data_IF_279485401321
#
_entry.id   IF_279485401321
#
_cell.length_a   1.000
_cell.length_b   1.000
_cell.length_c   1.000
_cell.angle_alpha   90.00
_cell.angle_beta   90.00
_cell.angle_gamma   90.00
#
_symmetry.space_group_name_H-M   'P 1'
#
loop_
_entity.id
_entity.type
_entity.pdbx_description
1 polymer ?
#
# COMPACT_ATOMS: atom_id res chain seq x y z
N UNK A 1 -10.01 26.47 1.98
CA UNK A 1 -8.46 25.45 1.32
C UNK A 1 -9.24 25.61 -0.22
N UNK A 2 -8.47 25.26 -1.08
CA UNK A 2 -8.89 25.58 -2.15
C UNK A 2 -8.71 23.70 -2.56
N UNK A 3 -9.46 23.25 -3.15
CA UNK A 3 -9.69 21.94 -3.92
C UNK A 3 -8.80 21.37 -4.57
N UNK A 4 -7.77 21.84 -4.74
CA UNK A 4 -6.33 22.00 -5.59
C UNK A 4 -5.29 21.10 -4.73
N UNK A 5 -5.53 22.09 -3.30
CA UNK A 5 -3.99 21.92 -2.01
C UNK A 5 -5.02 20.30 -1.53
N UNK A 6 -5.73 20.09 -1.16
CA UNK A 6 -6.41 18.74 -0.92
C UNK A 6 -6.13 17.81 -1.54
N UNK A 7 -5.93 17.52 -3.22
CA UNK A 7 -5.56 16.70 -4.05
C UNK A 7 -3.81 16.27 -3.67
N UNK A 8 -3.31 17.41 -3.91
CA UNK A 8 -2.09 17.20 -3.94
C UNK A 8 -1.22 16.90 -2.57
N UNK A 9 -1.75 16.86 -1.16
CA UNK A 9 -2.15 16.46 -0.08
C UNK A 9 -2.55 15.06 0.29
N UNK A 10 -3.57 14.33 -0.83
CA UNK A 10 -3.52 13.34 -0.68
C UNK A 10 -2.96 12.40 -1.36
N UNK A 11 -2.67 12.88 -2.62
CA UNK A 11 -1.47 12.56 -3.23
C UNK A 11 0.19 11.74 -2.60
N UNK A 12 0.09 12.96 -2.25
CA UNK A 12 1.52 12.88 -1.23
C UNK A 12 1.27 12.31 -0.10
N UNK A 13 0.27 11.96 0.99
CA UNK A 13 -0.27 11.36 1.76
C UNK A 13 0.17 9.31 0.79
N UNK A 14 -0.64 9.37 -0.20
CA UNK A 14 -0.23 8.13 -0.71
C UNK A 14 0.73 7.85 -1.14
N UNK A 15 1.61 8.11 -1.75
CA UNK A 15 2.99 8.00 -1.72
C UNK A 15 3.48 8.11 -0.43
N UNK A 16 3.99 8.41 0.82
CA UNK A 16 4.28 8.56 1.71
C UNK A 16 3.68 6.82 2.24
N UNK A 17 2.84 6.79 2.42
CA UNK A 17 2.12 5.35 3.04
C UNK A 17 1.98 3.87 2.22
N UNK A 18 1.93 4.10 1.14
CA UNK A 18 2.52 2.89 0.32
C UNK A 18 3.49 3.02 0.37
N UNK A 19 4.46 3.58 0.64
CA UNK A 19 6.20 2.85 0.35
C UNK A 19 6.19 2.33 1.62
N UNK A 20 5.75 2.98 2.75
CA UNK A 20 6.12 2.57 4.38
C UNK A 20 5.46 1.00 3.89
N UNK A 21 4.39 0.82 4.02
CA UNK A 21 3.57 -0.54 3.55
C UNK A 21 4.16 -1.21 3.15
N UNK A 22 4.49 -1.27 1.69
CA UNK A 22 5.55 -1.92 1.41
C UNK A 22 6.91 -2.31 1.76
N UNK A 23 7.35 -1.48 2.46
CA UNK A 23 8.76 -1.44 3.70
C UNK A 23 8.78 -2.76 4.43
N UNK A 24 6.98 -2.30 4.96
CA UNK A 24 6.48 -3.14 6.15
C UNK A 24 6.11 -4.30 5.40
N UNK A 25 5.94 -4.99 4.37
CA UNK A 25 5.86 -5.99 3.84
C UNK A 25 7.28 -7.08 3.42
N UNK A 26 7.82 -6.24 3.35
CA UNK A 26 9.49 -6.56 3.01
C UNK A 26 9.85 -7.21 4.32
N UNK A 27 9.74 -6.48 5.73
CA UNK A 27 10.24 -6.61 6.80
C UNK A 27 9.48 -8.06 7.51
N UNK A 28 8.15 -7.79 6.95
CA UNK A 28 7.14 -9.04 7.56
C UNK A 28 8.09 -10.29 6.74
N UNK A 29 8.35 -10.01 5.07
CA UNK A 29 8.62 -11.66 4.28
C UNK A 29 10.02 -12.25 4.89
N UNK A 30 11.08 -11.32 5.45
CA UNK A 30 12.53 -11.14 5.33
C UNK A 30 12.02 -12.30 7.15
N UNK A 31 11.28 -11.85 8.07
CA UNK A 31 11.10 -12.52 9.04
C UNK A 31 10.40 -13.69 9.24
N UNK A 32 10.11 -14.50 8.45
CA UNK A 32 9.23 -15.57 8.22
C UNK A 32 10.41 -16.76 8.14
N UNK A 33 10.07 -17.96 8.65
CA UNK A 33 10.76 -19.09 8.55
C UNK A 33 10.78 -19.71 6.91
N UNK A 34 11.27 -20.24 6.19
CA UNK A 34 11.03 -20.92 4.95
C UNK A 34 10.00 -21.85 5.18
N UNK A 35 9.56 -22.48 5.97
CA UNK A 35 8.88 -23.29 6.16
C UNK A 35 7.18 -22.64 6.25
N UNK A 36 7.08 -21.17 5.97
CA UNK A 36 5.98 -20.47 6.65
C UNK A 36 5.66 -20.42 4.56
N UNK A 37 5.54 -21.27 4.27
CA UNK A 37 5.21 -20.65 2.58
C UNK A 37 4.20 -20.08 2.41
N UNK A 38 2.79 -20.44 3.21
CA UNK A 38 1.69 -19.26 2.94
C UNK A 38 1.68 -17.99 3.20
N UNK A 39 2.44 -17.99 4.71
CA UNK A 39 2.73 -16.34 5.39
C UNK A 39 3.70 -15.71 3.99
N UNK A 40 4.53 -16.47 3.37
CA UNK A 40 5.82 -15.63 3.00
C UNK A 40 5.12 -15.81 1.15
N UNK A 41 3.76 -16.27 0.67
CA UNK A 41 2.89 -15.92 -0.38
C UNK A 41 2.41 -14.73 -0.08
N UNK A 42 1.29 -14.19 0.82
CA UNK A 42 0.85 -13.62 1.40
C UNK A 42 1.59 -12.13 1.82
N UNK A 43 3.10 -12.50 2.21
CA UNK A 43 3.55 -11.04 2.40
C UNK A 43 4.53 -10.19 1.33
N UNK A 44 4.60 -11.59 -0.08
CA UNK A 44 4.81 -11.66 -0.90
C UNK A 44 3.95 -10.82 -1.99
N UNK A 45 2.45 -11.57 -1.93
CA UNK A 45 1.49 -10.73 -2.58
C UNK A 45 1.08 -8.99 -1.83
N UNK A 46 1.45 -8.76 -0.48
CA UNK A 46 1.30 -7.30 -0.24
C UNK A 46 2.42 -6.39 -0.14
N UNK A 47 3.51 -7.41 -0.67
CA UNK A 47 4.46 -6.05 -1.34
C UNK A 47 4.44 -6.13 -3.06
N UNK A 48 3.69 -6.99 -3.74
CA UNK A 48 3.18 -6.12 -5.41
C UNK A 48 2.38 -5.36 -5.37
N UNK A 49 1.45 -5.70 -4.63
CA UNK A 49 0.24 -4.68 -4.21
C UNK A 49 0.31 -3.24 -4.01
N UNK A 50 0.98 -2.98 -2.86
CA UNK A 50 1.79 -1.60 -2.58
C UNK A 50 2.84 -1.04 -3.33
N UNK A 51 3.73 -1.77 -4.20
CA UNK A 51 4.79 -1.39 -5.23
C UNK A 51 3.68 -0.94 -6.16
N UNK A 52 2.48 -1.69 -6.43
CA UNK A 52 1.84 -1.30 -7.44
C UNK A 52 1.08 -0.15 -7.56
N UNK A 53 0.64 0.07 -6.26
CA UNK A 53 -0.24 1.33 -5.75
C UNK A 53 0.38 2.91 -5.99
N UNK A 54 1.94 2.42 -5.72
CA UNK A 54 3.19 3.44 -5.19
C UNK A 54 3.18 3.96 -6.78
N UNK A 55 3.12 3.29 -7.34
CA UNK A 55 3.66 3.51 -9.31
C UNK A 55 2.60 4.38 -9.72
N UNK A 56 1.42 3.28 -9.04
CA UNK A 56 0.12 4.52 -9.60
C UNK A 56 0.13 6.02 -9.31
N UNK A 57 0.55 6.04 -7.84
CA UNK A 57 0.23 7.59 -7.00
C UNK A 57 1.48 7.95 -8.08
N UNK A 58 2.60 7.56 -8.27
CA UNK A 58 3.46 8.78 -8.71
C UNK A 58 2.86 8.98 -9.99
N UNK A 59 2.18 8.44 -11.29
CA UNK A 59 1.88 9.06 -12.15
C UNK A 59 0.79 10.46 -12.12
N UNK A 60 0.62 10.87 -13.18
CA UNK A 60 -0.64 11.83 -13.07
C UNK A 60 -2.09 10.82 -12.97
N UNK A 61 -2.39 11.37 -12.30
CA UNK A 61 -3.84 11.03 -11.67
C UNK A 61 -5.21 11.98 -11.86
N UNK A 62 -5.94 11.38 -12.46
CA UNK A 62 -7.26 12.25 -12.96
C UNK A 62 -8.03 11.84 -11.64
N UNK A 63 -9.12 12.74 -11.10
CA UNK A 63 -10.37 12.78 -10.08
C UNK A 63 -10.34 11.15 -9.57
N UNK A 64 -11.14 10.54 -10.66
CA UNK A 64 -11.65 9.35 -10.70
C UNK A 64 -10.85 8.09 -9.94
N UNK A 65 -9.44 7.92 -10.64
CA UNK A 65 -8.42 7.48 -10.25
C UNK A 65 -7.92 7.85 -8.93
N UNK A 66 -8.42 8.66 -8.28
CA UNK A 66 -7.88 8.98 -6.60
C UNK A 66 -8.72 8.24 -5.97
N UNK A 67 -10.12 8.54 -5.79
CA UNK A 67 -10.73 7.65 -5.49
C UNK A 67 -10.78 6.08 -5.50
N UNK A 68 -10.39 5.35 -6.30
CA UNK A 68 -9.79 3.74 -6.91
C UNK A 68 -8.74 3.45 -5.91
N UNK A 69 -8.02 4.76 -6.17
CA UNK A 69 -6.66 4.50 -5.56
C UNK A 69 -6.59 4.58 -3.91
N UNK A 70 -7.64 5.30 -3.53
CA UNK A 70 -7.85 5.19 -1.66
C UNK A 70 -8.85 4.11 -1.29
N UNK A 71 -10.09 3.74 -2.22
CA UNK A 71 -10.18 2.74 -1.66
C UNK A 71 -8.89 1.47 -1.79
N UNK A 72 -8.38 0.82 -2.95
CA UNK A 72 -7.64 0.21 -2.84
C UNK A 72 -6.43 0.66 -1.90
N UNK A 73 -6.03 1.28 -1.71
CA UNK A 73 -4.61 1.83 -0.26
C UNK A 73 -5.53 0.77 1.11
N UNK A 74 -6.95 1.96 1.38
CA UNK A 74 -7.68 1.25 2.73
C UNK A 74 -7.76 0.05 3.03
N UNK A 75 -8.14 -0.61 1.86
CA UNK A 75 -8.56 -1.98 1.83
C UNK A 75 -7.37 -3.09 2.17
N UNK A 76 -6.44 -2.55 1.28
CA UNK A 76 -4.60 -2.99 1.51
C UNK A 76 -4.26 -2.78 2.80
N UNK A 77 -4.10 -1.41 3.26
CA UNK A 77 -4.07 -1.40 4.72
C UNK A 77 -4.38 -1.92 5.83
N UNK A 78 -6.35 -2.14 5.63
CA UNK A 78 -6.52 -2.85 6.40
C UNK A 78 -6.65 -4.50 6.99
N UNK A 79 -6.03 -5.50 5.39
CA UNK A 79 -5.80 -6.13 5.66
C UNK A 79 -3.75 -7.11 6.35
N UNK A 80 -3.36 -5.80 5.92
CA UNK A 80 -2.15 -6.32 6.11
C UNK A 80 -2.37 -5.93 8.16
N UNK A 81 -2.82 -5.11 8.33
CA UNK A 81 -3.49 -4.86 9.86
C UNK A 81 -3.63 -5.76 10.38
N UNK A 82 -4.65 -6.46 10.02
CA UNK A 82 -5.00 -7.90 10.43
C UNK A 82 -3.95 -9.29 10.49
N UNK A 83 -2.96 -9.47 9.30
CA UNK A 83 -2.15 -9.98 9.31
C UNK A 83 -0.89 -9.93 10.37
N UNK A 84 -0.30 -8.62 11.03
CA UNK A 84 0.40 -8.37 11.53
C UNK A 84 0.17 -8.66 13.11
N UNK A 85 -0.95 -9.41 13.28
CA UNK A 85 -1.76 -9.28 14.57
C UNK A 85 -1.48 -11.29 15.05
N UNK A 86 -0.65 -12.04 14.27
CA UNK A 86 -0.68 -13.25 14.66
C UNK A 86 0.92 -12.98 15.79
#
# INVERSE_FOLDING_TARGET
>A
MSSSKIREMSIFEHRFWLQILGDHSRFILNALSPEETCFIDEATQFIKLFDYLLEKAHRPISLENIHDLNYKAYSAAMKISEFGMY
#
